data_IF_019156853713
#
_entry.id   IF_019156853713
#
_cell.length_a   1.000
_cell.length_b   1.000
_cell.length_c   1.000
_cell.angle_alpha   90.00
_cell.angle_beta   90.00
_cell.angle_gamma   90.00
#
_symmetry.space_group_name_H-M   'P 1'
#
loop_
_entity.id
_entity.type
_entity.pdbx_description
1 polymer ?
#
# COMPACT_ATOMS: atom_id res chain seq x y z
N UNK A 1 7.51 -37.44 -11.94
CA UNK A 1 8.37 -37.38 -10.27
C UNK A 1 9.13 -36.22 -10.48
N UNK A 2 10.49 -36.11 -11.73
CA UNK A 2 11.11 -34.94 -11.85
C UNK A 2 10.67 -33.53 -12.45
N UNK A 3 9.72 -33.23 -13.11
CA UNK A 3 9.16 -32.13 -13.11
C UNK A 3 8.47 -31.88 -11.98
N UNK A 4 7.90 -32.43 -11.13
CA UNK A 4 6.89 -31.97 -9.92
C UNK A 4 8.14 -31.11 -8.86
N UNK A 5 9.19 -31.99 -8.86
CA UNK A 5 10.29 -31.59 -8.00
C UNK A 5 10.90 -30.01 -8.38
N UNK A 6 11.31 -29.78 -9.89
CA UNK A 6 11.27 -28.56 -10.50
C UNK A 6 10.77 -27.73 -10.07
N UNK A 7 9.55 -27.86 -10.57
CA UNK A 7 8.10 -26.75 -10.41
C UNK A 7 8.34 -26.57 -8.52
N UNK A 8 8.37 -27.45 -7.95
CA UNK A 8 8.42 -27.15 -6.22
C UNK A 8 9.50 -26.41 -5.99
N UNK A 9 10.57 -26.53 -6.39
CA UNK A 9 11.80 -25.68 -6.06
C UNK A 9 11.98 -24.31 -7.05
N UNK A 10 11.11 -24.18 -8.05
CA UNK A 10 10.93 -22.51 -8.49
C UNK A 10 10.13 -22.08 -7.61
N UNK A 11 8.73 -22.47 -7.34
CA UNK A 11 7.83 -21.89 -6.34
C UNK A 11 9.01 -21.44 -4.62
N UNK A 12 9.40 -22.11 -4.33
CA UNK A 12 10.69 -22.32 -3.14
C UNK A 12 11.78 -21.22 -3.22
N UNK A 13 12.37 -21.23 -3.86
CA UNK A 13 13.10 -20.16 -5.16
C UNK A 13 12.41 -18.48 -4.99
N UNK A 14 10.97 -18.78 -5.83
CA UNK A 14 10.46 -17.71 -5.70
C UNK A 14 9.69 -16.80 -4.45
N UNK A 15 9.49 -17.63 -3.49
CA UNK A 15 9.19 -16.91 -2.25
C UNK A 15 10.12 -16.89 -1.22
N UNK A 16 11.34 -17.52 -1.82
CA UNK A 16 12.99 -17.09 -0.84
C UNK A 16 12.89 -15.73 -1.33
N UNK A 17 12.89 -15.58 -2.61
CA UNK A 17 13.18 -14.21 -3.32
C UNK A 17 12.38 -13.22 -2.73
N UNK A 18 11.40 -13.60 -2.33
CA UNK A 18 10.02 -12.52 -1.70
C UNK A 18 10.54 -11.75 -0.79
N UNK A 19 10.63 -13.22 0.31
CA UNK A 19 10.81 -12.67 1.56
C UNK A 19 12.30 -11.83 1.93
N UNK A 20 13.19 -12.10 1.10
CA UNK A 20 14.48 -10.99 1.09
C UNK A 20 13.98 -9.42 0.81
N UNK A 21 13.15 -9.38 -0.27
CA UNK A 21 12.94 -8.36 -1.03
C UNK A 21 12.16 -7.78 0.10
N UNK A 22 10.81 -7.84 0.78
CA UNK A 22 9.89 -8.05 1.83
C UNK A 22 11.10 -7.47 3.09
N UNK A 23 11.81 -8.27 3.35
CA UNK A 23 12.79 -7.63 4.72
C UNK A 23 14.02 -6.81 4.28
N UNK A 24 13.86 -6.52 2.68
CA UNK A 24 15.10 -4.90 2.50
C UNK A 24 14.71 -3.85 3.20
N UNK A 25 15.91 -3.15 3.48
CA UNK A 25 15.34 -2.07 4.56
C UNK A 25 15.57 -1.02 3.57
N UNK A 26 14.49 0.18 3.82
CA UNK A 26 14.17 1.39 2.92
C UNK A 26 14.71 2.94 3.69
N UNK A 27 14.82 3.39 3.25
CA UNK A 27 15.76 4.60 3.71
C UNK A 27 14.81 5.72 2.87
N UNK A 28 13.75 6.50 3.91
CA UNK A 28 13.42 8.07 3.35
C UNK A 28 13.77 9.14 4.25
N UNK A 29 13.54 10.27 3.13
CA UNK A 29 13.82 11.47 3.92
C UNK A 29 12.85 12.47 3.56
N UNK A 30 12.48 13.44 4.23
CA UNK A 30 11.05 14.08 4.29
C UNK A 30 11.54 15.46 4.70
N UNK A 31 11.30 16.32 3.60
CA UNK A 31 12.01 17.45 3.71
C UNK A 31 10.79 18.55 3.60
N UNK A 32 10.47 19.59 4.68
CA UNK A 32 9.81 20.74 4.68
C UNK A 32 10.88 21.92 3.98
N UNK A 33 9.51 22.53 3.16
CA UNK A 33 10.12 24.30 2.90
C UNK A 33 10.18 25.12 4.07
N UNK A 34 8.74 24.91 5.04
CA UNK A 34 9.00 25.45 6.27
C UNK A 34 8.02 24.99 7.14
N UNK A 35 8.43 25.28 8.52
CA UNK A 35 7.47 25.10 9.80
C UNK A 35 8.02 25.76 10.72
N UNK A 36 6.53 26.23 11.36
CA UNK A 36 6.81 27.57 12.26
C UNK A 36 6.81 26.72 13.23
N UNK A 37 6.94 27.14 14.78
CA UNK A 37 6.88 26.86 15.81
C UNK A 37 5.69 26.21 16.24
N UNK A 38 4.45 26.77 15.96
CA UNK A 38 2.88 26.66 16.43
C UNK A 38 2.67 25.35 16.13
N UNK A 39 3.69 24.84 14.44
CA UNK A 39 2.93 23.37 14.30
C UNK A 39 4.25 22.37 14.37
N UNK A 40 5.17 22.53 14.63
CA UNK A 40 6.42 21.93 15.05
C UNK A 40 5.52 20.54 15.82
N UNK A 41 4.95 20.49 16.82
CA UNK A 41 4.93 19.86 17.45
C UNK A 41 3.47 18.46 16.66
N UNK A 42 2.75 19.29 16.17
CA UNK A 42 1.49 18.18 15.00
C UNK A 42 2.80 17.66 13.98
N UNK A 43 3.69 18.56 13.40
CA UNK A 43 4.46 17.58 12.12
C UNK A 43 5.05 16.27 13.02
N UNK A 44 5.75 16.41 14.28
CA UNK A 44 6.29 15.63 14.71
C UNK A 44 5.30 14.37 15.20
N UNK A 45 4.14 14.28 15.50
CA UNK A 45 2.95 13.74 15.75
C UNK A 45 2.37 13.11 14.41
N UNK A 46 2.25 13.55 13.54
CA UNK A 46 2.51 12.90 12.01
C UNK A 46 3.33 12.30 11.52
N UNK A 47 4.57 12.14 12.19
CA UNK A 47 5.42 11.85 11.18
C UNK A 47 5.82 10.33 12.32
N UNK A 48 5.52 10.74 13.69
CA UNK A 48 6.13 9.57 14.43
C UNK A 48 4.76 8.47 14.30
N UNK A 49 3.03 9.20 13.95
CA UNK A 49 2.15 8.25 13.60
C UNK A 49 2.65 7.42 12.32
N UNK A 50 3.04 7.94 11.58
CA UNK A 50 3.48 7.52 10.19
C UNK A 50 4.24 6.34 10.57
N UNK A 51 5.66 6.53 10.94
CA UNK A 51 6.27 5.34 11.05
C UNK A 51 6.10 4.39 11.74
N UNK A 52 5.42 4.57 12.78
CA UNK A 52 4.80 3.54 13.89
C UNK A 52 4.15 2.76 12.86
N UNK A 53 2.89 3.25 11.74
CA UNK A 53 2.39 2.14 10.47
C UNK A 53 3.50 1.51 9.80
N UNK A 54 4.39 2.22 9.63
CA UNK A 54 5.47 1.42 8.77
C UNK A 54 6.27 0.82 9.61
N UNK A 55 6.02 0.14 10.95
CA UNK A 55 6.95 -0.43 11.72
C UNK A 55 8.34 -0.02 11.45
N UNK A 56 9.13 1.39 11.92
CA UNK A 56 10.08 2.11 11.55
C UNK A 56 10.84 2.47 12.04
N UNK A 57 11.27 3.74 12.30
CA UNK A 57 12.15 4.55 13.02
C UNK A 57 12.16 6.01 12.66
N UNK A 58 11.83 6.89 13.02
CA UNK A 58 11.88 8.20 12.94
C UNK A 58 13.15 8.75 13.36
N UNK A 59 13.95 9.74 12.53
CA UNK A 59 15.14 10.36 12.96
C UNK A 59 14.91 12.25 12.56
N UNK A 60 15.29 12.88 13.28
CA UNK A 60 14.95 14.11 12.88
C UNK A 60 16.73 14.32 12.79
N UNK A 61 17.04 14.83 11.13
CA UNK A 61 18.22 15.31 11.12
C UNK A 61 18.81 17.28 10.93
N UNK A 62 17.84 17.73 10.67
CA UNK A 62 17.49 18.88 11.50
C UNK A 62 16.16 19.58 11.15
N UNK A 63 15.57 20.52 11.75
CA UNK A 63 14.40 21.07 11.91
C UNK A 63 13.41 21.15 10.95
N UNK A 64 13.69 21.24 9.67
CA UNK A 64 13.23 21.16 8.71
C UNK A 64 13.34 19.45 7.87
N UNK A 65 14.05 18.95 8.37
CA UNK A 65 14.21 17.78 7.40
C UNK A 65 14.43 16.38 8.31
N UNK A 66 13.56 15.16 8.09
CA UNK A 66 13.24 13.80 8.79
C UNK A 66 13.74 13.30 8.05
N UNK A 67 14.27 11.60 8.81
CA UNK A 67 14.47 10.46 7.68
C UNK A 67 13.68 9.08 8.89
N UNK A 68 13.65 8.42 8.17
CA UNK A 68 12.70 7.56 8.09
C UNK A 68 13.15 6.00 8.14
N UNK A 69 13.80 5.18 8.62
CA UNK A 69 14.09 3.72 8.14
C UNK A 69 12.76 2.62 8.12
N UNK A 70 12.90 1.72 7.17
CA UNK A 70 11.72 0.55 7.25
C UNK A 70 11.96 -0.06 6.53
N UNK A 71 11.44 -0.94 5.99
CA UNK A 71 11.70 -2.44 5.29
C UNK A 71 10.48 -2.23 4.26
N UNK A 72 10.78 -2.49 3.06
CA UNK A 72 10.16 -2.63 1.67
C UNK A 72 9.04 -3.28 2.05
N UNK A 73 8.37 -4.82 2.52
CA UNK A 73 6.86 -5.00 2.73
C UNK A 73 6.61 -3.74 3.46
N UNK A 74 6.82 -3.40 4.44
CA UNK A 74 5.76 -2.46 5.87
C UNK A 74 5.48 -0.83 4.26
N UNK A 75 6.38 -0.53 3.83
CA UNK A 75 6.57 0.39 2.83
C UNK A 75 5.26 -0.03 1.61
N UNK A 76 5.65 -1.01 1.11
CA UNK A 76 4.76 -1.47 -0.33
C UNK A 76 3.26 -1.78 0.63
N UNK A 77 2.75 -2.27 1.67
CA UNK A 77 1.41 -1.79 1.95
C UNK A 77 1.16 -0.76 2.48
N UNK A 78 1.61 -0.10 2.96
CA UNK A 78 0.91 1.11 3.69
C UNK A 78 1.06 2.02 2.76
N UNK A 79 1.51 2.37 1.38
CA UNK A 79 1.35 3.21 0.10
C UNK A 79 0.57 2.52 -0.70
N UNK A 80 0.02 1.02 -0.70
CA UNK A 80 -0.50 0.45 -1.87
C UNK A 80 0.04 0.61 -3.26
N UNK A 81 1.55 -0.43 -2.81
CA UNK A 81 2.17 -0.48 -3.96
C UNK A 81 2.89 0.60 -4.38
N UNK A 82 3.24 0.95 -3.69
CA UNK A 82 3.53 2.59 -4.21
C UNK A 82 2.99 3.71 -5.02
N UNK A 83 1.78 3.66 -4.80
CA UNK A 83 0.47 4.40 -5.57
C UNK A 83 0.39 5.79 -5.03
N UNK A 84 -0.11 5.39 -3.44
CA UNK A 84 -0.54 6.57 -2.52
C UNK A 84 0.45 6.76 -1.46
N UNK A 85 0.61 7.87 -0.95
CA UNK A 85 1.55 8.15 0.27
C UNK A 85 0.26 9.24 1.38
N UNK A 86 0.04 8.31 1.88
CA UNK A 86 -1.19 9.08 2.98
C UNK A 86 -0.06 10.73 3.56
N UNK A 87 1.06 10.21 3.87
CA UNK A 87 1.73 11.53 4.92
C UNK A 87 1.96 13.11 4.04
N UNK A 88 1.84 13.00 2.51
CA UNK A 88 2.02 14.29 2.05
C UNK A 88 0.03 14.62 1.29
N UNK A 89 -0.52 13.89 1.67
CA UNK A 89 -2.27 14.32 2.02
C UNK A 89 -2.11 15.37 3.12
N UNK A 90 -1.72 14.32 4.41
CA UNK A 90 -2.19 15.02 5.39
C UNK A 90 -1.23 16.21 5.78
N UNK A 91 -0.11 16.32 5.77
CA UNK A 91 0.23 16.93 5.94
C UNK A 91 -0.28 18.98 5.20
N UNK A 92 -0.20 17.97 3.86
CA UNK A 92 -1.76 19.37 3.18
C UNK A 92 -2.61 19.68 3.65
N UNK A 93 -3.53 18.82 4.17
CA UNK A 93 -4.82 19.02 4.22
C UNK A 93 -4.97 19.35 6.11
N UNK A 94 -4.55 18.97 6.64
CA UNK A 94 -4.34 19.35 8.35
C UNK A 94 -3.38 20.33 8.40
N UNK A 95 -2.08 20.74 8.23
CA UNK A 95 -1.43 21.90 8.26
C UNK A 95 -0.91 22.79 7.32
N UNK A 96 -1.73 22.30 6.34
CA UNK A 96 -1.32 23.64 4.92
C UNK A 96 0.10 23.58 4.80
N UNK A 97 0.92 22.53 4.89
CA UNK A 97 2.53 22.35 4.86
C UNK A 97 2.54 21.59 3.83
N UNK A 98 3.66 22.20 2.72
CA UNK A 98 4.32 21.51 1.52
C UNK A 98 5.70 20.62 2.47
N UNK A 99 6.37 19.58 1.90
CA UNK A 99 6.40 18.21 2.22
C UNK A 99 7.41 18.09 0.90
N UNK A 100 8.53 17.57 0.58
CA UNK A 100 8.79 16.47 -0.61
C UNK A 100 9.61 15.58 0.11
N UNK A 101 9.11 14.10 -0.68
CA UNK A 101 9.69 12.60 -0.12
C UNK A 101 10.44 11.98 -1.20
N UNK A 102 11.78 11.44 -0.58
CA UNK A 102 12.70 10.88 -1.88
C UNK A 102 12.99 9.16 -0.57
N UNK A 103 12.74 8.36 -1.14
CA UNK A 103 12.82 7.12 -0.77
C UNK A 103 14.03 6.19 -1.51
N UNK A 104 14.40 5.43 -0.94
CA UNK A 104 15.47 4.93 -1.87
C UNK A 104 15.26 3.34 -1.49
N UNK A 105 15.64 2.43 -2.10
CA UNK A 105 15.96 0.86 -2.07
C UNK A 105 17.40 0.85 -2.23
N UNK A 106 17.79 0.06 -1.52
CA UNK A 106 19.08 -0.69 -1.97
C UNK A 106 19.83 -1.79 -1.31
N UNK A 107 21.21 -2.16 -1.87
CA UNK A 107 21.02 -3.37 -1.25
C UNK A 107 21.37 -3.73 0.33
N UNK A 108 22.08 -2.21 0.35
CA UNK A 108 22.35 -2.35 2.14
C UNK A 108 22.01 -0.76 2.11
N UNK A 109 22.45 -0.52 3.42
CA UNK A 109 21.63 0.96 4.25
C UNK A 109 21.87 2.19 3.94
N UNK A 110 23.33 2.37 3.00
CA UNK A 110 24.13 3.07 2.44
C UNK A 110 23.69 3.66 1.11
N UNK A 111 23.38 2.39 0.53
CA UNK A 111 22.88 2.14 -1.26
C UNK A 111 21.97 3.12 -0.74
N UNK A 112 20.57 2.44 0.11
CA UNK A 112 19.40 3.27 0.12
C UNK A 112 19.29 4.40 0.78
N UNK A 113 20.17 4.92 1.64
CA UNK A 113 19.98 6.35 1.60
C UNK A 113 20.70 7.50 0.38
N UNK A 114 21.80 7.04 -0.63
CA UNK A 114 21.93 7.19 -1.54
C UNK A 114 21.21 7.57 -2.47
N UNK A 115 20.07 6.52 -2.77
CA UNK A 115 19.03 6.54 -3.16
C UNK A 115 17.90 7.43 -3.26
N UNK A 116 17.72 7.30 -1.63
CA UNK A 116 16.92 8.32 -1.24
C UNK A 116 16.92 10.09 -1.53
N UNK A 117 18.52 10.62 -1.11
CA UNK A 117 19.14 11.48 -1.38
C UNK A 117 18.76 11.95 -2.71
N UNK A 118 18.88 10.86 -3.98
CA UNK A 118 18.57 11.00 -5.55
C UNK A 118 16.87 11.27 -5.84
N UNK A 119 16.22 10.41 -5.53
CA UNK A 119 14.75 10.49 -4.98
C UNK A 119 14.20 11.94 -4.53
N UNK A 120 15.11 12.36 -3.48
CA UNK A 120 14.33 13.73 -2.91
C UNK A 120 15.04 14.69 -4.08
N UNK A 121 16.11 14.68 -4.31
CA UNK A 121 16.80 16.20 -5.15
C UNK A 121 15.68 15.66 -6.40
N UNK A 122 15.37 14.80 -7.33
CA UNK A 122 14.13 14.42 -7.86
C UNK A 122 13.15 15.59 -8.00
N UNK A 123 12.63 14.94 -6.69
CA UNK A 123 11.38 15.23 -5.88
C UNK A 123 11.33 16.75 -6.02
N UNK A 124 12.49 17.13 -5.39
CA UNK A 124 12.43 18.86 -5.05
C UNK A 124 12.51 19.79 -6.84
N UNK A 125 13.26 18.84 -7.74
CA UNK A 125 12.92 19.64 -9.16
C UNK A 125 11.71 19.91 -9.92
N UNK A 126 11.09 18.77 -9.20
CA UNK A 126 9.38 18.87 -10.04
C UNK A 126 8.31 19.48 -8.81
N UNK A 127 8.74 19.92 -8.01
CA UNK A 127 7.40 20.89 -7.26
C UNK A 127 7.59 20.44 -6.19
N UNK A 128 6.86 21.36 -5.47
CA UNK A 128 6.48 20.55 -3.78
C UNK A 128 5.37 19.73 -3.73
N UNK A 129 5.15 19.08 -2.65
CA UNK A 129 4.32 17.81 -1.79
C UNK A 129 4.21 16.50 -3.20
N UNK A 130 5.76 16.29 -3.55
CA UNK A 130 5.85 15.05 -4.25
C UNK A 130 6.89 14.02 -3.75
N UNK A 131 6.54 12.93 -4.15
CA UNK A 131 7.79 11.64 -3.94
C UNK A 131 8.07 10.60 -4.59
N UNK A 132 9.43 10.92 -4.63
CA UNK A 132 9.97 9.60 -5.53
C UNK A 132 10.48 8.48 -4.87
N UNK A 133 10.86 7.55 -5.45
CA UNK A 133 11.20 6.02 -5.10
C UNK A 133 12.23 5.87 -6.43
N UNK A 134 13.55 5.07 -5.68
CA UNK A 134 14.44 5.41 -6.66
C UNK A 134 15.08 3.88 -5.94
N UNK A 135 14.82 2.67 -6.67
CA UNK A 135 15.03 2.04 -6.63
C UNK A 135 16.63 0.82 -6.89
N UNK A 136 17.48 -0.07 -6.45
CA UNK A 136 18.02 -0.45 -6.03
C UNK A 136 18.60 -1.11 -8.06
N UNK A 137 17.91 -1.13 -8.57
CA UNK A 137 18.26 -1.15 -10.27
C UNK A 137 18.43 0.56 -10.77
N UNK A 138 18.24 1.54 -9.89
CA UNK A 138 18.10 3.18 -10.29
C UNK A 138 17.18 3.05 -11.19
N UNK A 139 16.07 2.24 -11.30
CA UNK A 139 14.59 2.85 -11.84
C UNK A 139 13.69 3.79 -11.06
N UNK A 140 13.57 4.79 -10.96
CA UNK A 140 12.56 5.49 -10.93
C UNK A 140 10.76 5.41 -10.78
N UNK A 141 10.13 5.25 -9.56
CA UNK A 141 8.76 5.61 -9.71
C UNK A 141 8.40 6.95 -9.05
N UNK A 142 7.33 7.52 -9.72
CA UNK A 142 7.18 8.62 -9.42
C UNK A 142 6.93 9.91 -10.62
N UNK A 143 6.40 10.80 -10.49
CA UNK A 143 5.80 11.40 -9.17
C UNK A 143 4.74 10.51 -8.48
N UNK A 144 4.67 10.43 -6.89
CA UNK A 144 3.38 9.84 -6.14
C UNK A 144 3.34 11.29 -5.66
N UNK A 145 1.90 11.54 -6.14
CA UNK A 145 0.93 13.01 -5.82
C UNK A 145 0.10 12.87 -5.21
N UNK A 146 -0.35 14.17 -4.19
CA UNK A 146 -0.99 14.29 -3.13
C UNK A 146 -2.26 14.54 -3.74
N UNK A 147 -2.67 14.79 -5.08
CA UNK A 147 -3.83 14.64 -6.34
C UNK A 147 -3.95 13.47 -6.20
N UNK A 148 -4.24 12.45 -6.05
CA UNK A 148 -4.24 11.21 -6.62
C UNK A 148 -5.36 10.73 -5.35
N UNK A 149 -6.32 11.17 -5.43
CA UNK A 149 -7.46 10.52 -4.94
C UNK A 149 -7.49 9.27 -5.66
N UNK A 150 -7.19 7.80 -5.19
CA UNK A 150 -7.03 6.84 -5.32
C UNK A 150 -8.66 6.75 -6.03
N UNK A 151 -8.91 7.24 -6.73
CA UNK A 151 -10.52 6.44 -6.63
C UNK A 151 -10.69 4.90 -6.95
N UNK A 152 -10.65 3.97 -5.68
CA UNK A 152 -10.41 3.01 -5.92
C UNK A 152 -11.25 2.07 -6.97
N UNK A 153 -12.09 2.93 -7.43
CA UNK A 153 -13.15 2.17 -8.87
C UNK A 153 -11.76 1.66 -10.55
N UNK A 154 -11.08 2.96 -10.22
CA UNK A 154 -10.57 2.88 -11.20
C UNK A 154 -8.77 1.77 -11.37
N UNK A 155 -8.52 1.73 -10.42
CA UNK A 155 -7.16 1.33 -9.92
C UNK A 155 -8.01 -0.26 -9.26
N UNK A 156 -7.33 -1.27 -9.49
CA UNK A 156 -7.31 -2.83 -8.80
C UNK A 156 -6.78 -3.09 -8.12
N UNK A 157 -7.12 -2.85 -6.57
CA UNK A 157 -6.37 -3.26 -5.93
C UNK A 157 -5.35 -4.85 -5.92
N UNK A 158 -3.96 -4.79 -5.51
CA UNK A 158 -3.69 -6.13 -5.76
C UNK A 158 -3.73 -6.74 -4.33
N UNK A 159 -4.74 -7.39 -4.30
CA UNK A 159 -4.19 -8.68 -3.48
C UNK A 159 -3.07 -9.20 -3.06
N UNK A 160 -1.80 -8.64 -1.84
CA UNK A 160 -0.71 -9.55 -2.17
C UNK A 160 -0.48 -10.69 -0.80
N UNK A 161 -1.75 -11.05 -0.32
CA UNK A 161 -2.08 -12.23 0.61
C UNK A 161 -2.42 -13.23 0.16
N UNK A 162 -1.39 -14.13 -0.54
CA UNK A 162 -1.74 -15.64 -0.98
C UNK A 162 -2.70 -16.48 -0.49
N UNK A 163 -2.92 -17.05 0.73
CA UNK A 163 -4.31 -17.22 1.26
C UNK A 163 -5.56 -17.05 1.12
N UNK A 164 -5.60 -15.48 0.79
CA UNK A 164 -6.93 -15.05 0.17
C UNK A 164 -6.78 -15.26 -1.23
N UNK A 165 -5.86 -15.44 -1.58
CA UNK A 165 -5.88 -15.28 -3.17
C UNK A 165 -6.36 -16.93 -3.95
N UNK A 166 -5.57 -18.08 -2.87
CA UNK A 166 -5.67 -19.20 -3.14
C UNK A 166 -6.81 -19.97 -2.86
N UNK A 167 -7.88 -18.85 -1.72
CA UNK A 167 -9.21 -19.21 -1.04
C UNK A 167 -10.18 -18.67 -2.80
N UNK A 168 -9.78 -17.45 -2.99
CA UNK A 168 -10.62 -16.92 -3.89
C UNK A 168 -10.81 -17.91 -5.36
N UNK A 169 -9.43 -17.98 -5.73
CA UNK A 169 -9.51 -19.16 -6.95
C UNK A 169 -10.03 -20.39 -6.67
N UNK A 170 -10.00 -21.28 -5.45
CA UNK A 170 -10.71 -22.34 -5.23
C UNK A 170 -12.70 -21.84 -5.54
N UNK A 171 -12.74 -20.74 -4.61
CA UNK A 171 -14.22 -20.32 -4.59
C UNK A 171 -14.59 -19.82 -6.35
N UNK A 172 -13.87 -20.08 -7.37
CA UNK A 172 -14.37 -19.24 -8.84
C UNK A 172 -14.36 -17.73 -8.78
N UNK A 173 -13.54 -17.44 -8.02
CA UNK A 173 -13.45 -15.60 -7.88
C UNK A 173 -12.20 -14.98 -8.89
N UNK A 174 -12.72 -14.15 -9.58
CA UNK A 174 -11.32 -13.37 -9.98
C UNK A 174 -10.59 -12.33 -9.23
N UNK A 175 -9.56 -11.95 -9.52
CA UNK A 175 -8.97 -11.47 -8.29
C UNK A 175 -9.45 -9.97 -8.35
N UNK A 176 -9.77 -9.54 -9.73
CA UNK A 176 -10.58 -8.28 -10.41
C UNK A 176 -11.88 -8.19 -9.05
N UNK A 177 -12.46 -8.92 -9.03
CA UNK A 177 -13.82 -8.84 -8.36
C UNK A 177 -13.49 -9.03 -6.76
N UNK A 178 -12.50 -9.18 -5.95
CA UNK A 178 -12.32 -9.14 -4.64
C UNK A 178 -11.72 -8.10 -4.38
N UNK A 179 -10.31 -7.48 -5.37
CA UNK A 179 -10.11 -5.96 -5.59
C UNK A 179 -11.08 -4.81 -5.33
N UNK A 180 -11.95 -4.69 -5.98
CA UNK A 180 -13.30 -4.31 -6.11
C UNK A 180 -14.16 -4.23 -4.78
N UNK A 181 -14.48 -5.57 -4.30
CA UNK A 181 -14.91 -5.53 -3.01
C UNK A 181 -14.30 -5.03 -1.79
N UNK A 182 -13.06 -5.25 -1.81
CA UNK A 182 -12.15 -4.43 -0.87
C UNK A 182 -12.12 -3.61 -1.08
N UNK A 183 -11.53 -2.91 -1.87
CA UNK A 183 -11.54 -1.10 -2.22
C UNK A 183 -13.22 -0.78 -1.62
N UNK A 184 -14.53 -1.34 -1.49
CA UNK A 184 -15.31 -0.96 -0.97
C UNK A 184 -15.79 -0.58 0.51
N UNK A 185 -14.87 -2.13 0.81
CA UNK A 185 -15.10 -2.17 2.25
C UNK A 185 -14.29 -1.21 3.26
N UNK A 186 -13.10 -1.36 2.25
CA UNK A 186 -12.23 -0.37 3.07
C UNK A 186 -12.83 1.19 3.12
N UNK A 187 -13.14 2.13 1.90
CA UNK A 187 -14.15 3.14 1.57
C UNK A 187 -15.20 3.31 2.55
N UNK A 188 -16.01 2.13 2.55
CA UNK A 188 -17.17 2.59 3.85
C UNK A 188 -17.35 1.79 4.68
N UNK A 189 -16.45 0.98 5.25
CA UNK A 189 -16.27 0.09 6.36
C UNK A 189 -17.26 -0.64 6.76
N UNK A 190 -17.81 -1.15 5.85
CA UNK A 190 -19.18 -1.97 5.17
C UNK A 190 -18.81 -3.30 5.10
N UNK A 191 -19.39 -4.41 5.90
CA UNK A 191 -18.72 -5.85 5.96
C UNK A 191 -19.95 -6.99 5.53
N UNK A 192 -20.77 -5.89 5.52
CA UNK A 192 -22.41 -6.76 5.45
C UNK A 192 -22.64 -6.14 3.77
N UNK A 193 -22.84 -7.82 2.52
CA UNK A 193 -23.45 -6.77 1.49
C UNK A 193 -24.77 -7.93 1.18
N UNK A 194 -25.88 -7.45 0.92
CA UNK A 194 -26.81 -8.22 0.10
C UNK A 194 -26.59 -8.25 -1.50
N UNK A 195 -27.11 -9.62 -1.98
CA UNK A 195 -26.97 -10.09 -3.13
C UNK A 195 -26.68 -8.86 -4.19
N UNK A 196 -27.81 -7.80 -4.43
CA UNK A 196 -28.43 -6.68 -4.87
C UNK A 196 -26.95 -5.63 -4.73
N UNK A 197 -26.11 -5.59 -3.31
CA UNK A 197 -25.41 -4.94 -3.41
C UNK A 197 -24.11 -5.00 -4.05
N UNK A 198 -24.49 -6.39 -4.02
CA UNK A 198 -23.04 -6.89 -4.77
C UNK A 198 -22.91 -7.04 -6.22
N UNK A 199 -23.93 -7.30 -6.20
CA UNK A 199 -24.55 -6.71 -7.69
C UNK A 199 -24.09 -5.73 -8.71
N UNK A 200 -24.36 -4.66 -7.77
CA UNK A 200 -23.98 -3.26 -8.32
C UNK A 200 -22.37 -2.98 -7.76
N UNK A 201 -21.65 -3.19 -6.79
CA UNK A 201 -20.75 -3.45 -6.32
C UNK A 201 -19.28 -3.96 -7.43
N UNK A 202 -19.73 -4.96 -8.09
CA UNK A 202 -19.07 -5.82 -9.16
C UNK A 202 -19.52 -5.70 -10.29
N UNK A 203 -20.59 -4.85 -10.75
CA UNK A 203 -21.14 -4.55 -11.85
C UNK A 203 -21.39 -5.72 -12.73
N UNK A 204 -22.49 -6.62 -12.04
CA UNK A 204 -22.81 -7.54 -12.34
C UNK A 204 -24.51 -8.17 -12.39
N UNK A 205 -24.86 -9.01 -13.11
CA UNK A 205 -26.15 -9.22 -12.86
C UNK A 205 -26.47 -9.73 -11.85
N UNK A 206 -27.67 -9.92 -11.27
CA UNK A 206 -28.29 -10.37 -9.51
C UNK A 206 -27.87 -11.99 -9.52
N UNK A 207 -28.32 -12.45 -11.07
CA UNK A 207 -28.22 -14.14 -10.85
C UNK A 207 -26.63 -14.29 -10.48
N UNK A 208 -25.88 -13.36 -11.35
CA UNK A 208 -24.02 -13.59 -10.75
C UNK A 208 -23.89 -13.45 -9.48
N UNK A 209 -24.32 -12.88 -9.12
CA UNK A 209 -24.12 -12.34 -7.37
C UNK A 209 -24.26 -13.71 -6.71
N UNK A 210 -26.19 -13.61 -6.93
CA UNK A 210 -26.15 -14.94 -6.16
C UNK A 210 -24.95 -16.16 -6.31
N UNK A 211 -24.55 -16.84 -7.44
CA UNK A 211 -23.94 -17.56 -7.70
C UNK A 211 -22.69 -17.28 -6.94
N UNK A 212 -21.88 -15.92 -6.88
CA UNK A 212 -20.78 -15.68 -6.81
C UNK A 212 -20.82 -16.22 -4.82
N UNK A 213 -21.97 -15.51 -4.28
CA UNK A 213 -22.16 -15.40 -2.65
C UNK A 213 -22.54 -17.38 -2.49
N UNK A 214 -22.86 -17.97 -3.08
CA UNK A 214 -22.71 -19.15 -2.69
C UNK A 214 -21.70 -19.91 -2.86
N UNK A 215 -20.55 -19.75 -3.93
CA UNK A 215 -19.05 -20.19 -3.95
C UNK A 215 -18.51 -19.83 -3.46
N UNK A 216 -18.90 -18.35 -2.16
CA UNK A 216 -17.79 -17.88 -1.43
C UNK A 216 -18.37 -18.32 0.11
N UNK A 217 -19.81 -18.86 0.42
CA UNK A 217 -20.08 -19.70 1.31
C UNK A 217 -19.48 -21.02 1.36
N UNK A 218 -19.38 -21.64 0.21
CA UNK A 218 -18.55 -22.82 0.35
C UNK A 218 -17.33 -22.76 0.53
N UNK A 219 -16.66 -21.85 -0.08
CA UNK A 219 -15.38 -21.16 0.21
C UNK A 219 -14.64 -21.35 1.23
N UNK A 220 -15.91 -21.18 2.34
CA UNK A 220 -15.64 -20.10 3.85
C UNK A 220 -14.80 -19.23 3.57
N UNK A 221 -15.23 -18.07 2.54
CA UNK A 221 -14.86 -16.49 2.55
C UNK A 221 -15.76 -15.38 2.85
N UNK A 222 -17.60 -15.87 2.94
CA UNK A 222 -18.52 -15.07 3.83
C UNK A 222 -19.02 -15.81 4.46
N UNK A 223 -19.95 -15.50 5.93
CA UNK A 223 -21.00 -16.06 6.71
C UNK A 223 -22.66 -15.50 6.10
N UNK A 224 -23.38 -16.40 6.05
CA UNK A 224 -24.75 -15.83 5.70
C UNK A 224 -25.36 -15.16 7.54
N UNK A 225 -25.70 -14.11 7.54
CA UNK A 225 -26.40 -13.57 8.65
C UNK A 225 -27.45 -13.50 8.62
N UNK A 226 -28.34 -14.50 8.96
CA UNK A 226 -29.51 -14.84 8.95
C UNK A 226 -30.21 -14.07 10.10
N UNK A 227 -31.62 -13.56 9.95
CA UNK A 227 -32.50 -12.98 11.24
C UNK A 227 -33.04 -13.66 11.65
N UNK A 228 -32.55 -13.78 12.89
CA UNK A 228 -33.82 -14.99 13.34
C UNK A 228 -35.14 -14.38 13.74
N UNK A 229 -35.84 -15.15 13.02
CA UNK A 229 -37.27 -15.06 12.60
C UNK A 229 -37.57 -15.02 15.01
N UNK A 230 -37.93 -14.00 15.29
CA UNK A 230 -38.69 -14.17 16.65
C UNK A 230 -39.95 -14.63 16.09
#
# INVERSE_FOLDING_TARGET
KQEMIVAFERVLLASKGRQNKESQIVYGIIQFESITNQVQSKVEQILHYFTQQLDGHLIALNPLQYSFITTRGQLERETLGYKHLPLLSRFKEELQINCTIGIGFGINAYDSGRHAKQALYQANENGPNLCYIVREDNSVIGPIDTTVFINYEQYPLVITDLKLLERAEKAGMSASYISKLMGRIMKHQKLVYTADELAQTLNITLRSANRILLKWLDAGLVDIIGEEKV
#
